data_IF_229807757946
#
_entry.id   IF_229807757946
#
_cell.length_a   1.000
_cell.length_b   1.000
_cell.length_c   1.000
_cell.angle_alpha   90.00
_cell.angle_beta   90.00
_cell.angle_gamma   90.00
#
_symmetry.space_group_name_H-M   'P 1'
#
loop_
_entity.id
_entity.type
_entity.pdbx_description
1 polymer ?
#
# COMPACT_ATOMS: atom_id res chain seq x y z
N UNK A 1 -7.94 -1.15 -2.58
CA UNK A 1 -6.72 -2.18 -3.26
C UNK A 1 -7.67 -3.06 -4.63
N UNK A 2 -8.27 -4.23 -4.07
CA UNK A 2 -8.41 -5.07 -4.56
C UNK A 2 -9.19 -5.11 -5.71
N UNK A 3 -10.48 -4.72 -5.15
CA UNK A 3 -11.11 -3.90 -6.49
C UNK A 3 -10.49 -2.90 -7.24
N UNK A 4 -9.04 -1.87 -7.08
CA UNK A 4 -8.71 -1.71 -8.34
C UNK A 4 -8.11 -2.30 -9.07
N UNK A 5 -7.50 -3.64 -8.23
CA UNK A 5 -6.72 -4.26 -8.86
C UNK A 5 -7.78 -5.18 -9.90
N UNK A 6 -8.62 -5.58 -9.55
CA UNK A 6 -9.63 -6.44 -10.41
C UNK A 6 -10.44 -5.42 -11.55
N UNK A 7 -10.77 -4.33 -11.39
CA UNK A 7 -11.12 -3.20 -12.51
C UNK A 7 -10.03 -3.22 -13.38
N UNK A 8 -8.28 -3.01 -13.13
CA UNK A 8 -7.60 -2.80 -14.10
C UNK A 8 -7.41 -4.12 -14.73
N UNK A 9 -7.64 -5.45 -14.03
CA UNK A 9 -7.72 -6.71 -14.87
C UNK A 9 -8.91 -7.04 -15.59
N UNK A 10 -10.08 -6.46 -15.40
CA UNK A 10 -11.25 -6.38 -15.90
C UNK A 10 -11.43 -5.22 -17.36
N UNK A 11 -10.70 -4.50 -16.85
CA UNK A 11 -10.78 -3.37 -18.40
C UNK A 11 -9.34 -3.94 -19.34
N UNK A 12 -8.97 -4.65 -18.76
CA UNK A 12 -7.76 -5.23 -19.85
C UNK A 12 -8.42 -6.83 -20.53
N UNK A 13 -9.28 -7.04 -20.07
CA UNK A 13 -9.52 -8.52 -20.31
C UNK A 13 -11.16 -8.48 -20.28
N UNK A 14 -11.83 -7.55 -21.01
CA UNK A 14 -13.17 -7.15 -21.50
C UNK A 14 -14.16 -8.42 -21.50
N UNK A 15 -13.80 -9.23 -22.26
CA UNK A 15 -14.70 -10.54 -22.43
C UNK A 15 -14.66 -11.88 -21.07
N UNK A 16 -13.55 -11.58 -20.53
CA UNK A 16 -13.55 -12.34 -19.03
C UNK A 16 -13.66 -11.73 -17.78
N UNK A 17 -14.89 -10.79 -17.81
CA UNK A 17 -14.75 -10.27 -16.29
C UNK A 17 -15.22 -10.82 -14.88
N UNK A 18 -14.47 -10.90 -14.18
CA UNK A 18 -14.57 -11.25 -12.97
C UNK A 18 -15.65 -10.16 -12.48
N UNK A 19 -16.70 -10.98 -11.60
CA UNK A 19 -17.82 -10.76 -11.36
C UNK A 19 -18.14 -11.05 -9.42
N UNK A 20 -19.05 -10.51 -9.15
CA UNK A 20 -19.62 -10.60 -7.74
C UNK A 20 -18.35 -10.17 -6.59
N UNK A 21 -18.18 -10.89 -5.74
CA UNK A 21 -17.50 -10.85 -4.10
C UNK A 21 -16.18 -11.11 -4.34
N UNK A 22 -15.10 -10.09 -3.54
CA UNK A 22 -13.54 -10.67 -3.63
C UNK A 22 -13.60 -11.92 -2.78
N UNK A 23 -12.30 -12.40 -3.40
CA UNK A 23 -11.68 -13.73 -2.88
C UNK A 23 -11.04 -13.29 -2.38
N UNK A 24 -10.31 -14.25 -0.97
CA UNK A 24 -9.09 -14.28 -0.50
C UNK A 24 -7.81 -14.43 -1.22
N UNK A 25 -7.78 -14.95 -2.40
CA UNK A 25 -6.14 -14.23 -3.37
C UNK A 25 -6.23 -12.83 -3.87
N UNK A 26 -7.86 -12.16 -3.87
CA UNK A 26 -7.89 -10.82 -4.21
C UNK A 26 -7.07 -10.19 -3.02
N UNK A 27 -8.18 -10.03 -1.94
CA UNK A 27 -7.37 -9.75 -0.83
C UNK A 27 -5.90 -9.42 -0.43
N UNK A 28 -5.61 -10.79 -0.55
CA UNK A 28 -4.09 -11.45 -0.77
C UNK A 28 -3.22 -10.23 -1.37
N UNK A 29 -3.60 -10.86 -2.62
CA UNK A 29 -2.57 -9.86 -3.54
C UNK A 29 -3.09 -8.00 -3.44
N UNK A 30 -3.89 -8.07 -2.92
CA UNK A 30 -3.77 -6.53 -2.69
C UNK A 30 -3.23 -6.10 -1.08
N UNK A 31 -2.99 -7.07 -0.49
CA UNK A 31 -2.56 -6.60 0.89
C UNK A 31 -0.92 -6.41 0.33
N UNK A 32 -0.07 -7.73 -0.44
CA UNK A 32 0.91 -7.99 -1.07
C UNK A 32 0.82 -6.47 -1.74
N UNK A 33 0.06 -6.37 -2.95
CA UNK A 33 0.47 -4.94 -3.55
C UNK A 33 0.96 -3.79 -2.48
N UNK A 34 0.07 -3.24 -1.40
CA UNK A 34 0.45 -2.53 -0.62
C UNK A 34 1.35 -2.42 0.02
N UNK A 35 1.80 -3.78 0.63
CA UNK A 35 3.39 -4.01 1.21
C UNK A 35 4.25 -4.00 0.27
N UNK A 36 4.35 -4.01 -0.62
CA UNK A 36 5.32 -4.21 -1.78
C UNK A 36 5.29 -2.18 -1.91
N UNK A 37 4.48 -1.52 -1.84
CA UNK A 37 4.17 0.25 -2.52
C UNK A 37 4.91 0.52 -0.94
N UNK A 38 4.84 0.23 0.47
CA UNK A 38 5.24 0.54 1.43
C UNK A 38 6.81 0.85 1.30
N UNK A 39 7.27 -0.56 0.87
CA UNK A 39 8.52 -1.56 0.62
C UNK A 39 9.16 -0.42 -0.35
N UNK A 40 8.70 -0.33 -0.81
CA UNK A 40 9.10 0.75 -2.16
C UNK A 40 9.20 2.20 -1.81
N UNK A 41 8.56 2.77 -0.81
CA UNK A 41 8.31 4.42 -0.83
C UNK A 41 9.21 4.49 0.07
N UNK A 42 9.38 3.52 1.01
CA UNK A 42 10.21 3.97 2.29
C UNK A 42 11.24 2.95 2.88
N UNK A 43 11.59 1.84 2.14
CA UNK A 43 12.57 0.78 2.04
C UNK A 43 13.29 0.73 1.24
N UNK A 44 13.71 1.10 0.20
CA UNK A 44 14.61 1.43 -1.02
C UNK A 44 15.16 0.77 -0.97
N UNK A 45 16.57 1.61 0.17
CA UNK A 45 17.44 1.53 0.43
C UNK A 45 17.43 0.37 0.88
N UNK A 46 17.29 -0.12 2.09
CA UNK A 46 17.64 -1.71 2.87
C UNK A 46 17.24 -2.47 2.09
N UNK A 47 16.29 -2.73 1.17
CA UNK A 47 15.95 -3.54 0.04
C UNK A 47 16.64 -3.63 -1.10
N UNK A 48 17.74 -3.30 -1.24
CA UNK A 48 19.01 -2.79 -2.11
C UNK A 48 19.67 -3.46 -1.46
N UNK A 49 19.68 -3.19 -0.18
CA UNK A 49 20.75 -3.52 0.64
C UNK A 49 20.91 -5.05 1.11
N UNK A 50 19.82 -5.52 1.27
CA UNK A 50 19.45 -7.02 1.38
C UNK A 50 19.39 -7.88 -0.16
N UNK A 51 19.12 -7.18 -1.46
CA UNK A 51 19.31 -7.43 -2.41
C UNK A 51 20.78 -8.09 -3.15
N UNK A 52 21.85 -6.94 -2.45
CA UNK A 52 23.26 -7.23 -2.33
C UNK A 52 23.86 -8.26 -1.33
N UNK A 53 23.07 -8.38 -1.01
CA UNK A 53 23.73 -9.85 0.30
C UNK A 53 24.41 -9.00 1.50
N UNK A 54 24.35 -7.56 1.63
CA UNK A 54 24.76 -6.74 2.91
C UNK A 54 23.77 -6.67 3.75
N UNK A 55 24.37 -6.76 4.67
CA UNK A 55 24.02 -6.65 6.04
C UNK A 55 23.39 -5.65 6.29
N UNK A 56 22.03 -5.41 6.84
CA UNK A 56 21.10 -3.96 7.31
C UNK A 56 21.60 -3.26 8.58
N UNK A 57 22.39 -1.91 8.40
CA UNK A 57 22.61 -1.62 9.85
C UNK A 57 20.94 -1.29 10.88
N UNK A 58 21.55 -1.56 12.33
CA UNK A 58 20.41 -1.76 13.17
C UNK A 58 20.10 -0.63 12.99
N UNK A 59 20.94 0.97 12.80
CA UNK A 59 20.23 2.58 12.60
C UNK A 59 19.04 2.58 11.23
N UNK A 60 18.88 1.30 10.54
CA UNK A 60 18.08 1.33 9.71
C UNK A 60 16.95 0.69 10.05
N UNK A 61 17.02 -0.76 10.59
CA UNK A 61 15.43 -0.70 11.67
C UNK A 61 14.98 0.21 12.59
N UNK A 62 16.03 0.85 13.29
CA UNK A 62 15.52 1.77 14.13
C UNK A 62 14.90 3.10 13.43
N UNK A 63 15.21 3.65 12.49
CA UNK A 63 14.68 4.74 11.34
C UNK A 63 13.70 4.18 10.70
N UNK A 64 13.55 2.96 10.14
CA UNK A 64 12.41 2.12 9.98
C UNK A 64 11.72 2.30 10.53
N UNK A 65 12.10 1.79 11.68
CA UNK A 65 10.73 1.72 13.12
C UNK A 65 10.06 3.61 13.27
N UNK A 66 10.76 4.24 13.38
CA UNK A 66 10.47 5.91 13.84
C UNK A 66 9.70 6.20 12.21
N UNK A 67 10.03 6.21 11.33
CA UNK A 67 9.59 6.49 9.91
C UNK A 67 7.63 5.81 9.83
N UNK A 68 7.79 4.43 10.09
CA UNK A 68 6.97 3.33 10.05
C UNK A 68 5.71 4.74 11.18
N UNK A 69 6.31 5.01 12.43
CA UNK A 69 5.41 5.56 13.25
C UNK A 69 4.96 6.76 13.55
N UNK A 70 5.71 7.99 12.37
CA UNK A 70 5.00 9.01 12.00
C UNK A 70 4.27 8.78 11.31
N UNK A 71 3.94 7.52 10.00
CA UNK A 71 3.11 7.78 9.40
C UNK A 71 1.73 6.56 9.60
N UNK A 72 2.03 5.49 10.09
CA UNK A 72 1.10 4.60 10.36
C UNK A 72 0.46 4.72 11.83
N UNK A 73 1.32 5.02 12.91
CA UNK A 73 0.74 5.45 13.86
C UNK A 73 -0.41 6.82 13.46
N UNK A 74 -1.37 6.77 13.75
CA UNK A 74 -2.55 7.62 13.72
C UNK A 74 -2.32 8.46 14.84
N UNK A 75 -1.13 9.05 14.70
CA UNK A 75 -1.48 10.86 15.47
C UNK A 75 -1.87 11.88 13.46
N UNK A 76 -2.80 12.29 13.88
CA UNK A 76 -3.03 12.89 12.33
C UNK A 76 -4.17 12.16 11.12
N UNK A 77 -4.06 10.97 11.54
CA UNK A 77 -5.06 10.06 10.75
C UNK A 77 -6.67 10.61 10.69
N UNK A 78 -7.09 11.51 11.74
CA UNK A 78 -8.48 12.04 11.39
C UNK A 78 -8.31 13.45 10.56
N UNK A 79 -7.16 13.95 10.31
CA UNK A 79 -6.48 14.76 9.81
C UNK A 79 -6.33 14.49 7.87
N UNK A 80 -5.74 13.21 7.82
CA UNK A 80 -5.60 12.86 6.75
C UNK A 80 -6.75 12.39 6.32
N UNK A 81 -8.07 11.41 6.99
CA UNK A 81 -9.11 11.15 6.83
C UNK A 81 -10.02 12.61 6.17
N UNK A 82 -9.93 13.67 6.91
CA UNK A 82 -10.17 14.61 6.78
C UNK A 82 -10.41 15.58 5.42
N UNK A 83 -8.67 15.19 5.40
CA UNK A 83 -8.05 16.15 3.91
C UNK A 83 -8.82 14.85 2.82
N UNK A 84 -8.72 13.85 2.20
CA UNK A 84 -8.59 12.85 1.73
C UNK A 84 -10.65 12.96 1.59
N UNK A 85 -11.15 13.12 2.83
CA UNK A 85 -12.95 12.83 2.89
C UNK A 85 -13.52 14.16 1.55
N UNK A 86 -12.93 15.53 2.28
CA UNK A 86 -12.95 16.81 1.41
C UNK A 86 -12.34 17.07 0.12
N UNK A 87 -10.98 16.62 -0.17
CA UNK A 87 -10.81 16.65 -1.89
C UNK A 87 -11.29 14.90 -2.73
N UNK A 88 -12.32 14.65 -2.12
CA UNK A 88 -12.68 13.46 -2.60
C UNK A 88 -14.46 13.99 -2.94
N UNK A 89 -14.35 14.46 -4.18
CA UNK A 89 -15.69 14.94 -5.41
C UNK A 89 -16.92 13.72 -5.18
N UNK A 90 -16.40 12.50 -4.71
CA UNK A 90 -17.33 11.92 -4.10
C UNK A 90 -17.72 11.57 -2.86
N UNK A 91 -17.26 11.44 -2.00
CA UNK A 91 -17.55 11.63 -0.45
C UNK A 91 -17.80 13.02 0.09
N UNK A 92 -17.20 14.22 -0.86
CA UNK A 92 -18.17 15.42 -1.03
C UNK A 92 -19.75 15.27 -1.46
N UNK A 93 -20.37 14.32 -1.02
CA UNK A 93 -22.00 14.58 -1.17
C UNK A 93 -22.76 13.89 -0.27
#
# INVERSE_FOLDING_TARGET
MAWCMRFKENARNPLKRTTGNLTVPELSAALICLVRSVQFVYFSKDIQCIMKGEILSNSSVEATLANLRTQFWVTNGRSTVKRVWNNCLKCLK
#
